data_IF_011257598117
#
_entry.id   IF_011257598117
#
_cell.length_a   1.000
_cell.length_b   1.000
_cell.length_c   1.000
_cell.angle_alpha   90.00
_cell.angle_beta   90.00
_cell.angle_gamma   90.00
#
_symmetry.space_group_name_H-M   'P 1'
#
loop_
_entity.id
_entity.type
_entity.pdbx_description
1 polymer ?
#
# COMPACT_ATOMS: atom_id res chain seq x y z
N UNK A 1 20.33 4.13 -18.97
CA UNK A 1 18.92 3.82 -18.36
C UNK A 1 19.30 2.68 -18.23
N UNK A 2 19.96 1.13 -18.67
CA UNK A 2 19.98 -0.08 -17.74
C UNK A 2 20.75 0.00 -16.39
N UNK A 3 21.71 0.67 -16.20
CA UNK A 3 22.21 1.70 -14.91
C UNK A 3 20.97 1.78 -13.92
N UNK A 4 20.20 3.12 -14.35
CA UNK A 4 19.37 3.49 -13.08
C UNK A 4 18.32 2.22 -13.19
N UNK A 5 17.51 1.96 -14.36
CA UNK A 5 16.70 0.75 -14.13
C UNK A 5 17.00 -0.14 -13.20
N UNK A 6 18.59 -0.62 -13.00
CA UNK A 6 18.69 -1.68 -11.88
C UNK A 6 19.18 -0.96 -11.04
N UNK A 7 19.16 0.37 -10.53
CA UNK A 7 19.28 1.05 -9.34
C UNK A 7 18.06 1.28 -8.84
N UNK A 8 17.05 1.51 -9.42
CA UNK A 8 15.86 1.97 -9.12
C UNK A 8 15.38 0.48 -8.70
N UNK A 9 15.23 -0.76 -9.04
CA UNK A 9 14.49 -1.90 -8.78
C UNK A 9 14.95 -2.60 -7.72
N UNK A 10 16.55 -2.12 -7.14
CA UNK A 10 17.07 -2.45 -6.00
C UNK A 10 16.16 -1.95 -4.70
N UNK A 11 15.59 -0.62 -5.21
CA UNK A 11 14.51 0.18 -3.60
C UNK A 11 14.04 -0.48 -2.91
N UNK A 12 13.26 -1.39 -3.78
CA UNK A 12 11.65 -1.67 -3.34
C UNK A 12 11.45 -3.10 -4.02
N UNK A 13 12.48 -4.15 -3.01
CA UNK A 13 12.44 -5.63 -3.70
C UNK A 13 11.01 -6.42 -3.46
N UNK A 14 10.68 -6.48 -2.37
CA UNK A 14 9.12 -6.84 -2.18
C UNK A 14 7.91 -6.22 -3.35
N UNK A 15 7.67 -4.94 -3.01
CA UNK A 15 6.73 -4.16 -3.60
C UNK A 15 7.27 -4.43 -5.26
N UNK A 16 6.05 -5.32 -6.35
CA UNK A 16 6.16 -5.35 -7.63
C UNK A 16 5.90 -4.77 -8.02
N UNK A 17 5.48 -3.35 -8.30
CA UNK A 17 4.47 -2.47 -9.04
C UNK A 17 5.85 -1.32 -9.79
N UNK A 18 6.90 -1.69 -8.97
CA UNK A 18 8.33 -0.58 -9.66
C UNK A 18 8.94 -1.69 -10.65
N UNK A 19 9.06 -2.71 -10.00
CA UNK A 19 9.35 -3.87 -11.23
C UNK A 19 9.17 -4.03 -12.44
N UNK A 20 7.29 -3.94 -12.05
CA UNK A 20 6.57 -3.81 -13.24
C UNK A 20 6.79 -2.64 -13.82
N UNK A 21 6.84 -1.63 -14.06
CA UNK A 21 6.76 -0.15 -13.89
C UNK A 21 8.38 -0.31 -15.33
N UNK A 22 9.55 -0.47 -14.35
CA UNK A 22 10.98 -0.56 -15.15
C UNK A 22 10.67 -1.96 -16.17
N UNK A 23 10.23 -2.59 -15.85
CA UNK A 23 10.06 -3.60 -17.15
C UNK A 23 9.59 -3.04 -18.14
N UNK A 24 8.07 -2.26 -18.31
CA UNK A 24 6.93 -1.57 -18.81
C UNK A 24 8.41 -0.67 -19.75
N UNK A 25 8.54 0.29 -18.97
CA UNK A 25 9.83 1.15 -19.68
C UNK A 25 11.04 0.56 -20.52
N UNK A 26 11.66 -0.65 -19.92
CA UNK A 26 12.52 -1.18 -20.48
C UNK A 26 12.18 -1.99 -21.84
N UNK A 27 10.65 -2.40 -22.12
CA UNK A 27 10.45 -2.95 -23.16
C UNK A 27 10.31 -1.94 -24.07
N UNK A 28 9.41 -0.20 -23.90
CA UNK A 28 9.20 0.36 -24.55
C UNK A 28 11.11 0.65 -25.24
N UNK A 29 11.91 0.95 -24.78
CA UNK A 29 13.20 1.12 -24.90
C UNK A 29 13.44 0.50 -25.91
N UNK A 30 13.39 -0.82 -25.63
CA UNK A 30 13.82 -2.37 -26.78
C UNK A 30 13.57 -1.96 -28.07
N UNK A 31 12.11 -1.38 -27.88
CA UNK A 31 11.46 -1.60 -29.39
C UNK A 31 11.69 -0.54 -29.90
N UNK A 32 12.00 0.62 -29.08
CA UNK A 32 12.45 1.83 -29.96
C UNK A 32 14.06 2.42 -30.20
N UNK A 33 14.83 0.96 -30.04
CA UNK A 33 15.97 1.08 -30.01
C UNK A 33 16.74 1.83 -31.63
N UNK A 34 16.34 1.30 -32.94
CA UNK A 34 16.09 1.89 -33.71
C UNK A 34 16.24 3.26 -34.06
N UNK A 35 15.29 4.34 -33.31
CA UNK A 35 14.99 5.22 -33.38
C UNK A 35 15.93 6.81 -33.31
N UNK A 36 15.95 7.50 -33.62
CA UNK A 36 16.98 8.96 -33.05
C UNK A 36 16.59 8.93 -31.41
N UNK A 37 17.93 9.49 -30.86
CA UNK A 37 18.04 9.51 -29.58
C UNK A 37 16.60 10.61 -28.99
N UNK A 38 16.47 11.48 -29.93
CA UNK A 38 15.32 12.77 -29.53
C UNK A 38 14.15 12.16 -29.83
N UNK A 39 13.54 11.25 -30.66
CA UNK A 39 12.41 10.88 -30.42
C UNK A 39 12.45 9.06 -29.36
N UNK A 40 13.14 8.39 -29.21
CA UNK A 40 13.48 7.46 -27.94
C UNK A 40 12.94 8.40 -27.13
N UNK A 41 13.83 8.92 -26.52
CA UNK A 41 12.97 10.24 -25.47
C UNK A 41 11.87 10.92 -25.20
N UNK A 42 11.53 11.28 -26.25
CA UNK A 42 9.75 11.55 -26.43
C UNK A 42 8.98 10.00 -25.82
N UNK A 43 9.23 8.83 -26.86
CA UNK A 43 8.60 7.82 -26.67
C UNK A 43 8.79 7.31 -25.01
N UNK A 44 9.74 7.35 -24.56
CA UNK A 44 9.72 6.93 -22.95
C UNK A 44 9.09 8.25 -22.15
N UNK A 45 9.00 9.29 -22.21
CA UNK A 45 8.45 10.16 -21.85
C UNK A 45 6.85 9.96 -21.78
N UNK A 46 6.51 9.79 -22.68
CA UNK A 46 5.16 9.40 -23.53
C UNK A 46 4.45 8.22 -22.71
N UNK A 47 5.26 7.67 -22.54
CA UNK A 47 5.07 5.83 -21.79
C UNK A 47 4.96 6.19 -20.51
N UNK A 48 5.99 6.83 -19.83
CA UNK A 48 6.25 7.41 -18.46
C UNK A 48 4.65 8.25 -18.26
N UNK A 49 3.79 8.76 -18.82
CA UNK A 49 2.99 9.94 -18.42
C UNK A 49 1.27 9.12 -18.99
N UNK A 50 1.57 7.64 -19.49
CA UNK A 50 0.37 6.94 -19.60
C UNK A 50 0.47 5.81 -18.51
N UNK A 51 1.79 5.90 -18.07
CA UNK A 51 1.42 4.74 -16.39
C UNK A 51 0.85 5.92 -15.29
N UNK A 52 1.53 7.25 -15.67
CA UNK A 52 0.64 7.95 -14.65
C UNK A 52 -0.85 8.11 -14.41
N UNK A 53 -1.18 8.70 -16.30
CA UNK A 53 -2.84 8.48 -16.08
C UNK A 53 -3.70 7.19 -16.04
N UNK A 54 -2.73 6.27 -16.15
CA UNK A 54 -3.47 4.93 -16.34
C UNK A 54 -3.40 4.61 -14.74
N UNK A 55 -2.47 4.60 -13.76
CA UNK A 55 -2.25 4.31 -12.25
C UNK A 55 -3.78 5.25 -11.63
N UNK A 56 -3.54 6.44 -12.39
CA UNK A 56 -4.55 7.29 -11.52
C UNK A 56 -6.35 7.01 -12.27
N UNK A 57 -6.08 6.38 -13.43
CA UNK A 57 -8.18 6.02 -13.75
C UNK A 57 -8.04 4.56 -13.11
N UNK A 58 -7.12 3.50 -12.87
CA UNK A 58 -7.15 2.39 -12.69
C UNK A 58 -7.59 2.55 -10.96
N UNK A 59 -7.32 3.40 -9.83
CA UNK A 59 -7.14 3.73 -8.72
C UNK A 59 -8.37 4.22 -8.46
N UNK A 60 -9.17 5.27 -9.56
CA UNK A 60 -10.13 5.75 -9.51
C UNK A 60 -11.91 4.47 -9.62
N UNK A 61 -10.92 3.68 -10.50
CA UNK A 61 -12.03 2.56 -11.32
C UNK A 61 -12.31 1.88 -9.59
N UNK A 62 -11.10 1.62 -9.37
CA UNK A 62 -10.74 0.43 -7.53
C UNK A 62 -12.13 1.32 -6.71
N UNK A 63 -12.00 2.55 -6.35
CA UNK A 63 -12.32 3.37 -5.87
C UNK A 63 -13.82 3.34 -6.12
N UNK A 64 -14.52 3.15 -7.54
CA UNK A 64 -15.88 3.28 -7.70
C UNK A 64 -16.58 1.81 -7.18
N UNK A 65 -15.66 1.06 -7.29
CA UNK A 65 -16.03 -0.66 -7.24
C UNK A 65 -16.20 -0.89 -5.79
N UNK A 66 -15.17 -0.47 -5.06
CA UNK A 66 -14.58 -0.85 -3.70
C UNK A 66 -16.19 -0.02 -2.63
N UNK A 67 -16.21 1.47 -2.91
CA UNK A 67 -16.95 2.04 -2.09
C UNK A 67 -18.42 1.02 -2.37
N UNK A 68 -19.04 0.68 -2.92
CA UNK A 68 -19.83 -0.31 -3.07
C UNK A 68 -20.40 -1.81 -1.59
N UNK A 69 -19.12 -1.74 -1.41
CA UNK A 69 -18.66 -2.61 -0.10
C UNK A 69 -18.89 -1.59 0.92
N UNK A 70 -19.24 -0.44 1.15
CA UNK A 70 -19.04 0.62 2.16
C UNK A 70 -20.45 1.59 2.43
N UNK A 71 -21.05 1.05 3.53
CA UNK A 71 -22.35 1.59 4.14
C UNK A 71 -22.07 3.11 4.61
N UNK A 72 -23.01 3.85 4.46
CA UNK A 72 -22.61 5.40 5.28
C UNK A 72 -23.09 4.52 6.85
N UNK A 73 -22.40 5.43 8.34
CA UNK A 73 -22.11 5.20 8.95
C UNK A 73 -20.92 4.22 9.32
N UNK A 74 -20.17 3.75 8.76
CA UNK A 74 -19.39 2.82 9.00
C UNK A 74 -18.29 3.07 9.19
N UNK A 75 -17.54 2.60 10.27
CA UNK A 75 -15.96 2.80 10.75
C UNK A 75 -15.13 1.73 10.18
N UNK A 76 -14.40 2.39 9.39
CA UNK A 76 -13.29 1.97 8.27
C UNK A 76 -11.96 1.71 9.04
N UNK A 77 -11.56 0.45 9.22
CA UNK A 77 -9.85 0.84 9.86
C UNK A 77 -9.45 0.69 8.75
N UNK A 78 -7.93 0.83 8.60
CA UNK A 78 -6.98 1.30 7.81
C UNK A 78 -5.35 1.04 8.28
N UNK A 79 -4.45 -0.34 7.58
CA UNK A 79 -3.00 -0.26 7.82
C UNK A 79 -2.37 0.20 6.79
N UNK A 80 -0.99 1.08 7.08
CA UNK A 80 -0.14 1.51 6.39
C UNK A 80 -0.39 2.76 5.75
N UNK A 81 -0.03 3.32 4.71
CA UNK A 81 -0.65 4.21 3.30
C UNK A 81 -0.70 3.77 1.84
N UNK A 82 -1.86 2.98 1.94
CA UNK A 82 -1.98 2.98 0.21
C UNK A 82 -3.36 4.60 -0.25
N UNK A 83 -2.44 5.43 -0.04
CA UNK A 83 -2.95 6.26 -0.84
C UNK A 83 -2.21 7.47 -1.60
N UNK A 84 -2.93 7.91 -2.17
CA UNK A 84 -1.84 9.26 -3.15
C UNK A 84 -0.94 9.39 -3.17
N UNK A 85 -0.37 9.44 -2.03
CA UNK A 85 1.14 9.65 -1.82
C UNK A 85 1.87 8.20 -1.78
N UNK A 86 1.33 6.81 -2.12
CA UNK A 86 2.27 5.63 -2.28
C UNK A 86 1.31 5.36 -3.84
N UNK A 87 0.63 6.10 -4.45
CA UNK A 87 0.28 5.66 -6.18
C UNK A 87 0.68 6.73 -6.83
N UNK A 88 -0.03 7.15 -8.21
CA UNK A 88 0.00 8.66 -8.56
C UNK A 88 -1.00 9.67 -8.56
N UNK A 89 -1.50 9.12 -7.58
CA UNK A 89 -2.56 10.74 -7.21
C UNK A 89 -4.03 10.64 -6.78
N UNK A 90 -4.17 8.86 -6.26
CA UNK A 90 -5.89 9.12 -5.83
C UNK A 90 -5.74 7.24 -4.83
N UNK A 91 -4.60 6.81 -4.96
CA UNK A 91 -4.66 5.70 -3.79
C UNK A 91 -5.36 4.61 -4.21
N UNK A 92 -5.29 3.09 -3.07
CA UNK A 92 -6.04 2.09 -3.71
C UNK A 92 -7.17 2.05 -2.50
N UNK A 93 -6.16 2.15 -1.17
CA UNK A 93 -7.22 1.70 0.01
C UNK A 93 -7.72 2.90 0.72
N UNK A 94 -7.23 3.81 0.38
CA UNK A 94 -7.63 5.37 0.63
C UNK A 94 -8.63 5.70 -0.70
N UNK A 95 -8.19 5.31 -1.80
CA UNK A 95 -9.14 5.75 -3.07
C UNK A 95 -10.41 5.17 -3.02
N UNK A 96 -10.55 3.99 -2.29
CA UNK A 96 -12.26 3.19 -1.57
C UNK A 96 -12.90 4.52 -1.05
N UNK A 97 -11.89 4.63 0.07
CA UNK A 97 -12.58 5.56 1.24
C UNK A 97 -12.97 7.13 0.63
N UNK A 98 -12.06 7.71 -0.10
CA UNK A 98 -12.00 8.53 -1.04
C UNK A 98 -13.27 8.59 -1.81
N UNK A 99 -13.45 7.63 -2.46
CA UNK A 99 -14.89 7.22 -3.22
C UNK A 99 -16.26 7.11 -2.50
N UNK A 100 -16.39 6.35 -1.35
CA UNK A 100 -17.27 6.58 -0.47
C UNK A 100 -17.54 8.14 -0.13
N UNK A 101 -16.74 8.88 0.79
CA UNK A 101 -16.94 10.24 0.71
C UNK A 101 -17.79 10.53 -0.57
N UNK A 102 -17.00 10.69 -1.56
CA UNK A 102 -17.52 11.23 -2.92
C UNK A 102 -19.03 10.74 -3.12
N UNK A 103 -19.10 9.87 -2.84
CA UNK A 103 -20.76 8.95 -3.08
C UNK A 103 -21.68 9.50 -1.63
N UNK A 104 -21.26 10.67 -0.92
CA UNK A 104 -22.30 11.45 -0.08
C UNK A 104 -22.00 10.82 1.37
N UNK A 105 -21.61 9.26 1.62
CA UNK A 105 -21.70 8.47 2.49
C UNK A 105 -20.59 8.91 3.73
N UNK A 106 -21.27 9.08 5.13
CA UNK A 106 -20.74 9.73 6.02
C UNK A 106 -20.05 8.51 6.91
N UNK A 107 -18.69 8.17 6.66
CA UNK A 107 -18.17 7.31 7.26
C UNK A 107 -16.70 8.15 8.38
N UNK A 108 -16.25 7.35 9.04
CA UNK A 108 -14.92 7.37 9.76
C UNK A 108 -13.95 6.57 9.55
N UNK A 109 -12.87 6.71 9.84
CA UNK A 109 -11.80 5.66 9.51
C UNK A 109 -10.79 5.71 10.74
N UNK A 110 -10.84 4.61 11.06
CA UNK A 110 -9.35 4.11 12.19
C UNK A 110 -8.27 4.20 11.48
N UNK A 111 -6.52 4.65 11.46
CA UNK A 111 -5.88 4.19 11.13
C UNK A 111 -4.67 3.57 12.09
N UNK A 112 -4.31 2.72 11.95
CA UNK A 112 -3.11 2.11 12.33
C UNK A 112 -2.14 2.83 12.11
N UNK A 113 -1.70 3.32 13.48
CA UNK A 113 0.17 4.18 13.31
C UNK A 113 1.04 3.26 12.57
N UNK A 114 1.34 1.97 12.23
CA UNK A 114 1.96 1.32 11.20
C UNK A 114 3.44 1.27 12.13
N UNK A 115 3.80 0.65 13.09
CA UNK A 115 5.02 0.65 13.42
C UNK A 115 5.82 -0.67 12.35
N UNK A 116 7.56 -0.47 12.31
CA UNK A 116 8.18 0.95 12.46
C UNK A 116 8.39 1.95 12.52
N UNK A 117 8.22 2.25 10.87
CA UNK A 117 7.83 3.28 10.05
C UNK A 117 7.07 4.16 10.42
N UNK A 118 5.83 3.84 10.94
CA UNK A 118 4.64 5.17 11.09
C UNK A 118 4.07 5.77 9.96
N UNK A 119 3.79 4.94 8.75
CA UNK A 119 3.27 5.14 7.59
C UNK A 119 2.01 5.41 7.84
N UNK A 120 1.21 4.94 8.76
CA UNK A 120 -0.20 5.31 8.88
C UNK A 120 -0.47 6.61 9.89
N UNK A 121 0.68 7.05 10.89
CA UNK A 121 0.44 8.16 11.40
C UNK A 121 1.19 9.37 11.00
N UNK A 122 1.64 9.20 10.20
CA UNK A 122 2.53 9.58 9.29
C UNK A 122 1.89 10.70 7.88
N UNK A 123 1.89 9.75 7.11
CA UNK A 123 0.95 9.71 6.13
C UNK A 123 -0.29 9.56 5.43
N UNK A 124 -1.26 8.15 6.24
CA UNK A 124 -2.40 8.22 6.34
C UNK A 124 -3.52 9.10 6.92
N UNK A 125 -2.99 9.22 7.97
CA UNK A 125 -3.71 10.74 9.10
C UNK A 125 -3.68 12.10 8.15
N UNK A 126 -2.53 12.17 7.86
CA UNK A 126 -2.17 13.09 6.76
C UNK A 126 -2.79 13.41 6.16
N UNK A 127 -3.00 12.12 4.81
CA UNK A 127 -3.58 12.42 3.67
C UNK A 127 -5.65 12.84 4.04
N UNK A 128 -5.86 11.99 5.26
CA UNK A 128 -7.34 11.74 5.33
C UNK A 128 -7.63 13.03 5.88
N UNK A 129 -7.00 13.75 7.06
CA UNK A 129 -6.66 15.40 7.56
C UNK A 129 -7.26 16.26 6.21
N UNK A 130 -5.73 16.29 5.18
CA UNK A 130 -6.19 16.70 4.09
C UNK A 130 -7.00 16.53 3.27
N UNK A 131 -7.93 15.18 3.25
CA UNK A 131 -9.59 15.82 2.44
C UNK A 131 -10.19 15.50 3.48
N UNK A 132 -10.11 16.13 4.72
CA UNK A 132 -11.80 16.90 5.81
C UNK A 132 -12.41 15.72 6.17
N UNK A 133 -11.62 14.47 5.68
CA UNK A 133 -12.29 12.65 6.20
C UNK A 133 -12.14 12.55 7.82
N UNK A 134 -13.37 11.74 8.45
CA UNK A 134 -13.02 11.75 9.75
C UNK A 134 -11.71 10.48 10.25
N UNK A 135 -10.77 11.20 10.85
CA UNK A 135 -10.14 10.21 10.86
C UNK A 135 -9.44 9.69 12.14
N UNK A 136 -9.27 8.95 12.89
CA UNK A 136 -8.82 8.78 14.22
C UNK A 136 -7.88 7.93 14.26
N UNK A 137 -6.26 8.57 14.62
CA UNK A 137 -5.02 7.64 14.75
C UNK A 137 -5.28 6.62 16.17
N UNK A 138 -4.88 4.94 16.16
CA UNK A 138 -4.55 4.37 16.64
C UNK A 138 -3.56 3.64 16.65
N UNK A 139 -2.80 3.51 17.92
CA UNK A 139 -1.59 2.52 18.11
C UNK A 139 -1.99 0.76 17.30
N UNK A 140 -1.26 0.25 17.13
CA UNK A 140 -1.59 -1.13 16.00
C UNK A 140 -2.30 -1.92 16.97
N UNK A 141 -1.47 -1.96 17.99
CA UNK A 141 -2.09 -2.80 19.59
C UNK A 141 -4.02 -2.72 19.70
N UNK A 142 -4.11 -1.56 19.47
CA UNK A 142 -4.94 -0.88 19.63
C UNK A 142 -6.56 -1.18 18.60
N UNK A 143 -6.01 -2.28 17.50
CA UNK A 143 -7.24 -2.51 16.31
C UNK A 143 -8.68 -3.93 17.33
N UNK A 144 -7.40 -5.04 18.19
CA UNK A 144 -8.40 -5.95 18.47
C UNK A 144 -9.29 -5.22 19.80
N UNK A 145 -8.86 -4.27 20.50
CA UNK A 145 -9.93 -3.53 21.14
C UNK A 145 -11.14 -3.05 20.18
N UNK A 146 -10.93 -1.93 19.54
CA UNK A 146 -11.71 -1.59 18.76
C UNK A 146 -12.73 -2.88 17.77
N UNK A 147 -12.11 -3.76 17.23
CA UNK A 147 -13.01 -5.01 16.61
C UNK A 147 -13.32 -5.41 18.01
N UNK A 148 -13.37 -5.91 18.46
CA UNK A 148 -13.71 -6.22 20.11
C UNK A 148 -15.35 -5.89 20.45
N UNK A 149 -15.08 -4.50 20.33
CA UNK A 149 -15.78 -3.28 21.39
C UNK A 149 -16.71 -3.18 19.81
N UNK A 150 -16.78 -4.29 18.65
CA UNK A 150 -18.29 -3.73 17.44
C UNK A 150 -17.82 -2.22 17.02
N UNK A 151 -16.76 -1.28 17.02
CA UNK A 151 -16.27 -0.18 16.65
C UNK A 151 -15.74 -0.16 15.27
N UNK A 152 -15.84 -1.24 14.57
CA UNK A 152 -14.98 -1.34 13.39
C UNK A 152 -16.22 -2.28 12.32
N UNK A 153 -16.25 -1.74 11.55
CA UNK A 153 -17.32 -2.22 10.67
C UNK A 153 -16.92 -3.18 9.44
N UNK A 154 -15.61 -2.86 8.58
CA UNK A 154 -14.79 -3.18 7.77
C UNK A 154 -13.16 -2.93 8.27
N UNK A 155 -12.49 -3.55 7.25
CA UNK A 155 -11.26 -3.26 6.99
C UNK A 155 -10.88 -2.96 5.82
N UNK A 156 -9.93 -1.86 4.90
CA UNK A 156 -9.64 -2.00 3.52
C UNK A 156 -8.01 -2.10 4.18
N UNK A 157 -7.57 -2.35 2.95
CA UNK A 157 -5.88 -2.33 3.10
C UNK A 157 -5.15 -2.04 1.74
N UNK A 158 -4.15 -1.77 1.56
CA UNK A 158 -3.21 -2.30 0.26
C UNK A 158 -2.53 -3.64 0.01
N UNK A 159 -2.13 -3.82 -1.21
CA UNK A 159 -1.19 -4.89 -1.11
C UNK A 159 0.58 -4.36 -1.61
N UNK A 160 1.32 -5.21 -1.20
CA UNK A 160 2.86 -4.91 -1.79
C UNK A 160 2.80 -5.89 -3.01
N UNK A 161 2.24 -7.20 -2.83
CA UNK A 161 2.53 -8.27 -3.62
C UNK A 161 1.20 -9.05 -3.67
N UNK A 162 1.03 -9.56 -4.73
CA UNK A 162 -0.18 -10.78 -4.21
C UNK A 162 0.07 -12.19 -4.92
N UNK A 163 0.47 -13.27 -4.54
CA UNK A 163 0.49 -14.50 -5.27
C UNK A 163 -0.18 -14.87 -6.03
N UNK A 164 -0.36 -16.08 -7.04
CA UNK A 164 -1.07 -16.52 -7.92
C UNK A 164 -2.20 -17.64 -7.24
N UNK A 165 -2.17 -18.18 -5.99
CA UNK A 165 -3.36 -18.47 -5.29
C UNK A 165 -3.90 -17.50 -4.46
N UNK A 166 -3.63 -15.82 -4.42
CA UNK A 166 -4.34 -15.01 -4.02
C UNK A 166 -3.71 -14.60 -2.37
N UNK A 167 -2.96 -15.14 -2.01
CA UNK A 167 -1.93 -14.89 -0.70
C UNK A 167 -1.29 -13.18 -1.23
N UNK A 168 -1.55 -12.58 0.22
CA UNK A 168 -1.29 -11.00 0.06
C UNK A 168 -0.12 -10.57 1.08
N UNK A 169 1.06 -10.62 0.44
CA UNK A 169 2.10 -9.59 0.90
C UNK A 169 1.83 -7.82 1.22
N UNK A 170 1.88 -7.88 2.40
CA UNK A 170 1.62 -6.06 2.70
C UNK A 170 2.13 -5.59 4.18
N UNK A 171 2.43 -4.75 4.02
CA UNK A 171 3.20 -3.74 5.61
C UNK A 171 2.87 -4.73 6.92
N UNK A 172 3.65 -5.15 7.32
CA UNK A 172 3.75 -6.00 8.56
C UNK A 172 2.87 -5.30 9.68
N UNK A 173 2.30 -6.30 10.01
CA UNK A 173 1.21 -5.88 10.91
C UNK A 173 0.09 -6.36 10.37
N UNK A 174 -0.60 -6.69 8.61
CA UNK A 174 -1.59 -6.77 8.60
C UNK A 174 -2.09 -8.14 8.32
N UNK A 175 -1.17 -8.75 8.66
CA UNK A 175 -1.87 -10.40 8.73
C UNK A 175 -2.30 -10.76 10.59
N UNK A 176 -1.76 -9.44 11.58
CA UNK A 176 -2.23 -9.73 12.70
C UNK A 176 -3.92 -8.89 12.55
N UNK A 177 -3.70 -7.74 11.96
CA UNK A 177 -5.23 -7.11 11.65
C UNK A 177 -6.30 -7.89 10.86
N UNK A 178 -5.85 -9.00 9.82
CA UNK A 178 -6.72 -10.18 9.12
C UNK A 178 -7.26 -10.72 10.35
N UNK A 179 -6.23 -11.89 10.90
CA UNK A 179 -6.66 -12.53 12.06
C UNK A 179 -7.60 -11.85 12.88
N UNK A 180 -7.66 -10.95 13.40
CA UNK A 180 -8.39 -10.40 14.26
C UNK A 180 -9.86 -9.65 13.68
N UNK A 181 -10.04 -9.29 12.29
CA UNK A 181 -11.28 -9.10 11.65
C UNK A 181 -11.46 -10.53 11.59
N UNK A 182 -11.12 -11.33 11.39
CA UNK A 182 -11.60 -12.71 11.10
C UNK A 182 -12.48 -13.25 12.60
N UNK A 183 -11.61 -13.13 13.56
CA UNK A 183 -11.70 -13.52 14.80
C UNK A 183 -13.44 -12.78 15.37
N UNK A 184 -13.22 -11.64 14.84
CA UNK A 184 -14.39 -10.90 14.92
C UNK A 184 -15.68 -10.74 14.40
N UNK A 185 -15.45 -11.62 12.88
CA UNK A 185 -16.49 -11.68 12.14
C UNK A 185 -16.81 -10.25 11.14
N UNK A 186 -15.27 -9.65 10.86
CA UNK A 186 -15.28 -7.87 9.94
C UNK A 186 -15.23 -8.54 8.84
N UNK A 187 -15.50 -8.13 7.81
CA UNK A 187 -15.26 -8.19 6.67
C UNK A 187 -13.47 -7.45 6.31
N UNK A 188 -12.89 -7.51 5.41
CA UNK A 188 -11.87 -7.60 5.49
C UNK A 188 -11.52 -7.87 4.08
N UNK A 189 -11.05 -6.42 3.33
CA UNK A 189 -10.83 -6.51 1.57
C UNK A 189 -9.29 -5.83 1.48
N UNK A 190 -8.51 -6.30 0.64
CA UNK A 190 -7.67 -5.77 -0.19
C UNK A 190 -7.83 -4.81 -1.51
N UNK A 191 -7.60 -3.90 -1.55
CA UNK A 191 -7.33 -2.72 -2.85
C UNK A 191 -6.34 -2.91 -3.32
N UNK A 192 -6.20 -3.24 -4.68
CA UNK A 192 -4.89 -3.34 -5.21
C UNK A 192 -5.02 -3.34 -6.94
N UNK A 193 -4.41 -3.27 -7.74
CA UNK A 193 -4.36 -2.50 -8.97
C UNK A 193 -3.79 -4.35 -9.82
N UNK A 194 -4.25 -4.62 -10.80
CA UNK A 194 -3.48 -5.70 -11.34
C UNK A 194 -2.02 -5.90 -11.45
N UNK A 195 -1.50 -4.54 -11.36
CA UNK A 195 0.08 -4.65 -11.73
C UNK A 195 0.77 -5.10 -10.28
N UNK A 196 -0.19 -5.48 -9.42
CA UNK A 196 0.58 -6.07 -8.08
C UNK A 196 0.39 -7.70 -7.82
N UNK A 197 -0.30 -8.44 -8.98
CA UNK A 197 -0.58 -9.50 -8.79
C UNK A 197 0.89 -9.85 -9.56
N UNK A 198 1.60 -10.97 -8.99
CA UNK A 198 2.41 -11.74 -9.52
C UNK A 198 2.52 -13.29 -9.65
N UNK A 199 1.60 -13.40 -10.50
CA UNK A 199 1.56 -14.72 -11.07
C UNK A 199 2.18 -15.72 -11.06
N UNK A 200 3.63 -15.41 -11.21
CA UNK A 200 4.77 -16.41 -11.67
C UNK A 200 5.36 -17.02 -10.35
N UNK A 201 4.55 -16.53 -8.73
CA UNK A 201 4.59 -16.83 -7.48
C UNK A 201 3.66 -17.76 -6.96
N UNK A 202 3.59 -18.88 -6.67
CA UNK A 202 2.40 -20.06 -6.78
C UNK A 202 1.66 -19.72 -5.56
N UNK A 203 2.60 -19.18 -4.75
CA UNK A 203 1.63 -18.91 -3.11
C UNK A 203 3.33 -17.85 -2.38
N UNK A 204 2.17 -17.08 -1.61
CA UNK A 204 3.01 -16.10 -0.14
C UNK A 204 3.96 -16.88 0.21
N UNK A 205 4.54 -18.43 0.21
CA UNK A 205 5.56 -18.91 1.07
C UNK A 205 6.92 -18.27 -0.08
N UNK A 206 6.52 -18.35 -1.46
CA UNK A 206 7.19 -17.42 -2.50
C UNK A 206 7.84 -16.20 -2.51
N UNK A 207 6.88 -15.21 -1.67
CA UNK A 207 7.06 -13.89 -1.82
C UNK A 207 8.36 -13.59 -1.13
N UNK A 208 9.41 -12.92 -1.48
CA UNK A 208 10.88 -12.29 -0.79
C UNK A 208 10.36 -11.48 -0.08
N UNK A 209 10.45 -12.10 1.43
CA UNK A 209 10.41 -10.55 2.79
C UNK A 209 11.86 -10.06 3.01
N UNK A 210 11.45 -8.82 2.97
CA UNK A 210 12.68 -7.76 3.11
C UNK A 210 12.68 -7.64 4.59
N UNK A 211 14.02 -7.84 4.58
CA UNK A 211 14.47 -7.37 6.60
C UNK A 211 15.11 -5.99 6.15
N UNK A 212 14.67 -5.11 6.85
CA UNK A 212 14.64 -3.55 6.47
C UNK A 212 16.26 -3.04 7.85
N UNK A 213 16.75 -1.85 7.78
CA UNK A 213 17.09 -1.44 9.35
C UNK A 213 16.81 -1.78 10.63
N UNK A 214 17.62 -2.56 11.10
CA UNK A 214 17.03 -2.20 12.86
C UNK A 214 16.81 -0.50 13.36
N UNK A 215 17.47 0.13 13.22
CA UNK A 215 17.26 1.51 13.52
C UNK A 215 16.00 1.63 13.02
N UNK A 216 15.10 1.28 11.94
CA UNK A 216 13.73 1.81 12.21
C UNK A 216 13.16 1.10 13.30
N UNK A 217 13.11 0.27 13.61
CA UNK A 217 12.67 0.02 15.63
C UNK A 217 13.07 0.06 16.65
N UNK A 218 14.59 0.42 16.22
CA UNK A 218 14.77 0.87 17.86
C UNK A 218 14.80 2.67 17.60
N UNK A 219 14.69 3.38 16.95
CA UNK A 219 14.21 4.99 16.78
C UNK A 219 13.21 4.75 16.97
N UNK A 220 12.84 6.39 17.65
CA UNK A 220 11.72 7.48 16.75
C UNK A 220 11.45 8.43 16.80
N UNK A 221 11.35 9.67 15.78
CA UNK A 221 11.80 10.31 15.17
C UNK A 221 13.15 10.89 15.84
N UNK A 222 14.08 9.88 15.33
CA UNK A 222 15.78 10.07 15.57
C UNK A 222 16.05 10.01 16.97
N UNK A 223 15.33 9.52 18.00
CA UNK A 223 15.30 9.34 19.22
C UNK A 223 15.59 7.79 19.82
N UNK A 224 16.42 6.75 20.13
CA UNK A 224 16.77 5.92 20.67
C UNK A 224 15.59 5.73 21.55
N UNK A 225 15.03 4.60 21.50
CA UNK A 225 13.90 4.07 22.80
C UNK A 225 14.53 2.65 23.26
N UNK A 226 15.16 1.97 22.66
CA UNK A 226 15.63 0.51 22.93
C UNK A 226 17.09 0.89 23.59
N UNK A 227 17.53 0.07 24.38
CA UNK A 227 19.14 -0.33 25.08
C UNK A 227 20.06 -0.36 23.81
N UNK A 228 21.08 -0.07 23.50
CA UNK A 228 22.40 -0.48 23.26
C UNK A 228 22.40 -1.73 22.97
N UNK A 229 22.75 -2.31 21.85
CA UNK A 229 23.05 -3.97 21.61
C UNK A 229 21.88 -5.07 22.06
N UNK A 230 20.90 -4.47 21.90
CA UNK A 230 19.48 -5.70 21.70
C UNK A 230 19.54 -6.12 20.25
N UNK A 231 19.41 -7.38 19.92
CA UNK A 231 18.94 -7.63 18.62
C UNK A 231 17.77 -7.44 18.43
N UNK A 232 17.37 -6.87 16.82
CA UNK A 232 16.12 -6.57 16.43
C UNK A 232 15.68 -7.14 15.06
N UNK A 233 14.35 -7.49 15.14
CA UNK A 233 14.70 -8.13 13.87
C UNK A 233 13.54 -7.29 13.25
N UNK A 234 13.21 -7.11 11.97
CA UNK A 234 12.62 -6.22 11.37
C UNK A 234 12.23 -6.61 10.05
N UNK A 235 11.34 -7.76 9.64
CA UNK A 235 10.53 -8.16 8.59
C UNK A 235 9.41 -6.85 8.49
N UNK A 236 9.49 -6.78 7.01
CA UNK A 236 9.12 -5.31 6.49
C UNK A 236 7.63 -5.34 6.05
N UNK A 237 6.84 -6.53 5.99
CA UNK A 237 5.73 -7.36 5.31
C UNK A 237 5.63 -8.64 5.99
N UNK A 238 4.44 -8.64 5.86
CA UNK A 238 3.61 -10.29 6.45
C UNK A 238 2.77 -10.49 5.54
N UNK A 239 2.32 -12.16 5.53
CA UNK A 239 1.67 -12.66 4.52
C UNK A 239 0.40 -13.15 5.23
#
# INVERSE_FOLDING_TARGET
MKKQCDQLGKSRPTAVNLAWAINRMKQVAKDSKNLPVSELKARLKEEALTILTEDISINKAMGQHGQTLVESGNVVLTHCNAGALATAGFGTALGVIRASIGAGKNIRVLANETRPFLQGARLTAWELKEDNIPVKLITDSMCGYFMKNKEVDLVVVGADRIAGNGDVANKIGTYMVAVLAKENNIPFYVAAPVSTLDLSLASGDEIPIEERSSEEVVNINNKRMAPEGIEVAHPAFDI
#
